data_IF_492052327985
#
_entry.id   IF_492052327985
#
_cell.length_a   1.000
_cell.length_b   1.000
_cell.length_c   1.000
_cell.angle_alpha   90.00
_cell.angle_beta   90.00
_cell.angle_gamma   90.00
#
_symmetry.space_group_name_H-M   'P 1'
#
loop_
_entity.id
_entity.type
_entity.pdbx_description
1 polymer ?
#
# COMPACT_ATOMS: atom_id res chain seq x y z
N UNK A 1 -19.16 -9.83 -17.23
CA UNK A 1 -18.70 -8.35 -18.00
C UNK A 1 -17.20 -8.22 -17.72
N UNK A 2 -16.73 -7.81 -16.23
CA UNK A 2 -15.60 -7.68 -15.44
C UNK A 2 -14.64 -9.06 -16.36
N UNK A 3 -14.56 -10.42 -16.10
CA UNK A 3 -13.49 -11.23 -16.52
C UNK A 3 -13.31 -11.37 -18.54
N UNK A 4 -13.63 -10.60 -19.01
CA UNK A 4 -14.22 -10.31 -20.46
C UNK A 4 -13.05 -9.44 -20.94
N UNK A 5 -13.58 -8.39 -19.83
CA UNK A 5 -12.23 -6.64 -19.97
C UNK A 5 -11.02 -6.68 -19.80
N UNK A 6 -10.92 -7.74 -18.72
CA UNK A 6 -9.89 -7.90 -17.92
C UNK A 6 -8.76 -8.94 -18.78
N UNK A 7 -9.51 -9.69 -19.79
CA UNK A 7 -8.82 -10.76 -21.04
C UNK A 7 -8.89 -9.84 -22.47
N UNK A 8 -9.69 -9.13 -22.57
CA UNK A 8 -9.70 -8.08 -23.64
C UNK A 8 -8.25 -7.08 -23.63
N UNK A 9 -8.27 -6.27 -21.89
CA UNK A 9 -6.90 -5.19 -21.57
C UNK A 9 -5.89 -6.43 -21.86
N UNK A 10 -5.41 -7.42 -21.89
CA UNK A 10 -4.38 -8.32 -22.03
C UNK A 10 -3.93 -8.78 -23.21
N UNK A 11 -4.96 -8.81 -24.11
CA UNK A 11 -5.06 -9.15 -25.56
C UNK A 11 -4.62 -8.26 -26.10
N UNK A 12 -5.30 -6.56 -26.06
CA UNK A 12 -4.67 -5.58 -26.53
C UNK A 12 -3.28 -5.32 -25.94
N UNK A 13 -2.88 -5.40 -25.15
CA UNK A 13 -1.36 -5.56 -24.84
C UNK A 13 -0.62 -6.21 -25.26
N UNK A 14 -1.02 -7.29 -25.85
CA UNK A 14 -0.47 -8.42 -26.08
C UNK A 14 -0.03 -8.01 -28.20
N UNK A 15 -1.27 -7.57 -28.66
CA UNK A 15 -1.26 -7.01 -29.89
C UNK A 15 -0.61 -5.77 -30.18
N UNK A 16 -0.30 -5.11 -29.50
CA UNK A 16 0.31 -3.50 -29.07
C UNK A 16 1.40 -3.83 -28.92
N UNK A 17 2.34 -4.79 -28.50
CA UNK A 17 3.40 -5.39 -28.25
C UNK A 17 4.48 -5.54 -29.73
N UNK A 18 3.66 -6.65 -30.43
CA UNK A 18 3.28 -6.85 -31.69
C UNK A 18 3.55 -6.14 -32.40
N UNK A 19 2.35 -4.89 -33.26
CA UNK A 19 2.60 -3.81 -33.36
C UNK A 19 3.69 -3.10 -33.57
N UNK A 20 4.01 -2.60 -32.19
CA UNK A 20 5.20 -2.28 -32.29
C UNK A 20 6.22 -2.59 -32.45
N UNK A 21 6.19 -3.62 -32.74
CA UNK A 21 7.81 -5.12 -32.61
C UNK A 21 7.63 -4.68 -34.54
N UNK A 22 6.68 -5.12 -35.34
CA UNK A 22 6.21 -5.18 -36.38
C UNK A 22 6.74 -4.05 -37.65
N UNK A 23 6.32 -2.77 -36.83
CA UNK A 23 6.37 -1.15 -37.03
C UNK A 23 8.27 -0.82 -36.94
N UNK A 24 8.81 -1.00 -35.70
CA UNK A 24 10.07 -1.00 -35.35
C UNK A 24 10.79 -1.94 -36.87
N UNK A 25 10.70 -3.19 -37.09
CA UNK A 25 11.13 -3.95 -37.69
C UNK A 25 10.66 -3.54 -39.76
N UNK A 26 9.71 -3.01 -39.66
CA UNK A 26 9.69 -2.66 -41.29
C UNK A 26 10.49 -1.18 -41.14
N UNK A 27 10.38 -0.24 -40.33
CA UNK A 27 11.28 0.84 -40.47
C UNK A 27 12.43 0.66 -40.81
N UNK A 28 13.12 -0.49 -40.20
CA UNK A 28 14.49 -1.23 -40.00
C UNK A 28 14.91 -2.10 -41.82
N UNK A 29 14.00 -2.57 -41.75
CA UNK A 29 13.92 -2.84 -43.53
C UNK A 29 13.86 -2.04 -44.51
N UNK A 30 13.19 -1.01 -44.33
CA UNK A 30 13.07 0.15 -45.39
C UNK A 30 13.84 0.92 -45.26
N UNK A 31 15.17 0.95 -44.68
CA UNK A 31 16.08 1.91 -44.15
C UNK A 31 16.13 3.31 -43.80
N UNK A 32 14.69 3.23 -43.09
CA UNK A 32 13.95 4.62 -42.40
C UNK A 32 14.70 4.98 -41.08
N UNK A 33 15.40 4.01 -40.30
CA UNK A 33 16.07 3.45 -39.34
C UNK A 33 17.64 2.85 -39.29
N UNK A 34 18.51 3.44 -38.47
CA UNK A 34 19.39 2.46 -38.55
C UNK A 34 19.49 1.49 -37.45
N UNK A 35 20.59 0.51 -37.70
CA UNK A 35 20.33 -0.79 -36.92
C UNK A 35 20.82 -0.26 -35.35
N UNK A 36 21.50 0.46 -35.04
CA UNK A 36 21.49 1.12 -33.51
C UNK A 36 20.25 2.06 -32.74
N UNK A 37 19.52 2.38 -33.90
CA UNK A 37 18.36 3.27 -33.13
C UNK A 37 16.80 1.88 -33.34
N UNK A 38 17.30 0.68 -33.97
CA UNK A 38 16.51 -0.07 -33.97
C UNK A 38 16.46 -1.12 -32.22
N UNK A 39 18.22 -1.29 -32.01
CA UNK A 39 18.31 -2.03 -30.80
C UNK A 39 17.89 -0.77 -29.68
N UNK A 40 17.80 0.43 -29.66
CA UNK A 40 17.53 1.17 -28.87
C UNK A 40 15.89 1.15 -28.62
N UNK A 41 15.11 1.44 -29.59
CA UNK A 41 13.85 0.82 -29.22
C UNK A 41 13.25 -0.35 -28.98
N UNK A 42 13.74 -1.40 -29.04
CA UNK A 42 13.62 -3.13 -28.59
C UNK A 42 14.05 -2.97 -27.53
N UNK A 43 14.74 -2.28 -26.65
CA UNK A 43 15.59 -2.42 -25.45
C UNK A 43 14.34 -1.55 -24.81
N UNK A 44 14.07 -0.16 -25.14
CA UNK A 44 13.42 0.68 -24.83
C UNK A 44 11.63 -0.50 -24.34
N UNK A 45 11.57 -0.76 -25.54
CA UNK A 45 10.29 -1.80 -25.31
C UNK A 45 9.87 -3.03 -24.32
N UNK A 46 11.31 -3.73 -24.45
CA UNK A 46 11.19 -4.60 -23.15
C UNK A 46 11.64 -3.97 -21.71
N UNK A 47 12.12 -3.14 -22.12
CA UNK A 47 12.10 -2.22 -20.43
C UNK A 47 10.82 -1.75 -19.95
N UNK A 48 10.10 -1.35 -20.65
CA UNK A 48 8.54 -0.37 -20.44
C UNK A 48 7.59 -1.93 -20.46
N UNK A 49 8.04 -3.08 -20.57
CA UNK A 49 6.99 -4.35 -20.70
C UNK A 49 7.36 -5.09 -19.39
N UNK A 50 8.56 -4.96 -19.12
CA UNK A 50 9.04 -5.66 -17.71
C UNK A 50 8.45 -5.01 -16.29
N UNK A 51 8.72 -3.32 -17.02
CA UNK A 51 8.01 -2.07 -15.27
C UNK A 51 6.59 -2.49 -15.88
N UNK A 52 5.65 -2.62 -16.28
CA UNK A 52 4.16 -3.12 -16.60
C UNK A 52 4.02 -4.45 -15.94
N UNK A 53 4.72 -5.43 -16.17
CA UNK A 53 4.47 -6.60 -15.42
C UNK A 53 4.72 -6.98 -14.33
N UNK A 54 5.73 -6.08 -13.96
CA UNK A 54 6.33 -5.51 -12.31
C UNK A 54 5.52 -5.34 -11.44
N UNK A 55 5.02 -3.73 -12.08
CA UNK A 55 4.20 -3.09 -11.52
C UNK A 55 2.71 -3.83 -11.60
N UNK A 56 2.08 -4.60 -12.32
CA UNK A 56 1.28 -5.71 -11.84
C UNK A 56 1.34 -6.78 -11.44
N UNK A 57 2.43 -7.52 -10.93
CA UNK A 57 2.62 -8.53 -10.05
C UNK A 57 2.44 -7.46 -8.45
N UNK A 58 2.84 -6.43 -8.31
CA UNK A 58 2.86 -5.66 -7.11
C UNK A 58 1.21 -5.71 -7.05
N UNK A 59 0.57 -5.08 -8.12
CA UNK A 59 -0.46 -4.71 -7.75
C UNK A 59 -1.52 -6.09 -7.34
N UNK A 60 -1.11 -7.23 -7.57
CA UNK A 60 -1.63 -8.48 -7.57
C UNK A 60 -1.57 -8.35 -6.03
N UNK A 61 -0.26 -8.58 -5.43
CA UNK A 61 -0.22 -9.14 -4.51
C UNK A 61 -0.50 -8.42 -3.29
N UNK A 62 -0.80 -6.93 -3.35
CA UNK A 62 -1.28 -6.25 -2.25
C UNK A 62 -3.02 -6.87 -2.42
N UNK A 63 -3.57 -6.67 -3.91
CA UNK A 63 -5.33 -7.33 -3.99
C UNK A 63 -5.36 -8.42 -3.17
N UNK A 64 -4.71 -9.41 -3.26
CA UNK A 64 -4.58 -10.65 -2.57
C UNK A 64 -4.22 -10.51 -0.98
N UNK A 65 -3.02 -9.39 -0.55
CA UNK A 65 -3.32 -9.54 1.08
C UNK A 65 -4.80 -8.56 1.45
N UNK A 66 -5.19 -7.39 0.59
CA UNK A 66 -6.71 -6.99 1.09
C UNK A 66 -7.79 -8.73 1.30
N UNK A 67 -7.71 -9.00 -0.10
CA UNK A 67 -8.35 -9.92 0.21
C UNK A 67 -8.47 -11.20 1.07
N UNK A 68 -7.48 -11.57 1.63
CA UNK A 68 -6.78 -12.60 2.82
C UNK A 68 -7.64 -11.80 4.09
N UNK A 69 -7.42 -10.70 3.67
CA UNK A 69 -8.02 -9.90 5.73
C UNK A 69 -9.08 -9.76 5.28
N UNK A 70 -9.93 -10.32 4.02
CA UNK A 70 -11.75 -9.36 4.13
C UNK A 70 -11.70 -8.04 3.68
N UNK A 71 -10.43 -7.21 3.82
CA UNK A 71 -10.78 -5.94 3.50
C UNK A 71 -10.69 -5.39 1.70
N UNK A 72 -11.76 -4.37 1.37
CA UNK A 72 -11.26 -3.63 0.14
C UNK A 72 -9.95 -3.33 -0.31
N UNK A 73 -9.89 -3.61 -0.99
CA UNK A 73 -8.63 -2.90 -1.77
C UNK A 73 -9.12 -1.07 -2.73
N UNK A 74 -8.91 0.03 -2.42
CA UNK A 74 -9.03 1.43 -2.92
C UNK A 74 -8.54 0.94 -4.42
N UNK A 75 -8.77 0.98 -5.41
CA UNK A 75 -8.23 1.79 -6.77
C UNK A 75 -7.81 2.92 -6.86
N UNK A 76 -7.37 3.11 -7.51
CA UNK A 76 -6.20 4.35 -8.12
C UNK A 76 -5.28 4.48 -7.00
N UNK A 77 -5.01 3.89 -6.13
CA UNK A 77 -3.61 3.91 -5.31
C UNK A 77 -2.59 2.97 -5.26
N UNK A 78 -2.21 2.70 -6.75
CA UNK A 78 -1.37 1.86 -7.19
C UNK A 78 0.05 1.96 -6.59
N UNK A 79 0.35 3.31 -6.73
CA UNK A 79 1.95 3.70 -5.98
C UNK A 79 1.66 4.04 -4.61
N UNK A 80 0.78 3.76 -4.00
CA UNK A 80 0.24 3.90 -2.51
C UNK A 80 -0.59 2.70 -1.96
N UNK A 81 -0.74 1.93 -2.04
CA UNK A 81 -1.45 0.84 -1.91
C UNK A 81 -2.67 1.35 -0.86
N UNK A 82 -3.93 1.18 -0.36
CA UNK A 82 -4.94 1.46 0.99
C UNK A 82 -5.46 0.41 0.31
N UNK A 83 -5.84 -0.13 1.38
CA UNK A 83 -7.09 -1.00 2.35
C UNK A 83 -7.86 -0.64 3.50
N UNK A 84 -9.11 -0.92 3.14
CA UNK A 84 -10.23 -0.89 4.03
C UNK A 84 -11.45 -1.85 4.09
N UNK A 85 -11.40 -1.79 5.97
CA UNK A 85 -12.23 -3.50 6.29
C UNK A 85 -12.30 -2.62 8.00
N UNK A 86 -12.92 -3.38 8.27
CA UNK A 86 -13.69 -4.56 9.36
C UNK A 86 -12.46 -5.61 9.80
N UNK A 87 -12.33 -5.56 10.84
CA UNK A 87 -11.59 -6.11 11.65
C UNK A 87 -12.15 -6.47 13.73
N UNK A 88 -12.28 -7.26 13.86
CA UNK A 88 -13.10 -7.64 15.62
C UNK A 88 -13.93 -6.23 15.42
N UNK A 89 -15.17 -6.10 14.70
CA UNK A 89 -16.00 -5.26 14.75
C UNK A 89 -15.67 -3.43 14.90
N UNK A 90 -14.21 -3.45 14.33
CA UNK A 90 -13.80 -2.14 14.33
C UNK A 90 -12.72 -1.29 13.09
N UNK A 91 -13.26 -0.36 12.49
CA UNK A 91 -12.76 0.03 11.10
C UNK A 91 -11.44 0.68 11.27
N UNK A 92 -10.63 -0.30 10.32
CA UNK A 92 -9.08 0.11 9.98
C UNK A 92 -8.85 0.63 8.62
N UNK A 93 -8.10 1.28 8.03
CA UNK A 93 -7.59 1.52 6.76
C UNK A 93 -5.92 1.23 7.31
N UNK A 94 -5.35 0.44 6.43
CA UNK A 94 -3.64 0.02 5.85
C UNK A 94 -3.48 1.03 4.32
N UNK A 95 -2.32 1.42 4.78
CA UNK A 95 -1.31 2.36 3.71
C UNK A 95 -0.27 1.71 3.63
N UNK A 96 0.43 1.31 2.12
CA UNK A 96 1.40 1.07 2.10
C UNK A 96 2.48 2.21 1.49
N UNK A 97 3.70 2.97 1.46
CA UNK A 97 3.83 4.43 1.07
C UNK A 97 5.28 3.65 1.55
N UNK A 98 6.23 4.63 0.89
CA UNK A 98 7.65 5.07 1.40
C UNK A 98 7.46 6.34 1.62
N UNK A 99 6.53 7.02 2.04
CA UNK A 99 6.67 8.78 2.55
C UNK A 99 5.47 9.42 3.54
N UNK A 100 5.70 9.68 4.67
CA UNK A 100 4.85 11.16 4.72
C UNK A 100 6.13 12.18 5.04
N UNK A 101 5.45 13.38 4.72
CA UNK A 101 6.22 14.72 5.05
C UNK A 101 7.18 14.50 6.32
N UNK A 102 8.30 14.60 5.92
CA UNK A 102 9.77 15.39 6.85
C UNK A 102 10.60 13.30 7.29
N UNK A 103 10.22 12.57 6.83
CA UNK A 103 10.78 11.57 6.99
C UNK A 103 11.72 10.94 6.05
N UNK A 104 13.12 9.69 6.08
CA UNK A 104 13.84 9.62 4.96
C UNK A 104 13.16 8.96 3.94
N UNK A 105 13.26 10.00 2.76
CA UNK A 105 13.08 8.97 1.39
C UNK A 105 13.57 7.88 1.33
N UNK A 106 12.44 6.37 0.72
CA UNK A 106 12.68 5.47 -0.02
C UNK A 106 12.55 4.24 1.21
N UNK A 107 12.37 4.45 1.90
CA UNK A 107 12.41 3.63 3.20
C UNK A 107 10.55 2.71 3.06
N UNK A 108 10.42 1.56 2.53
CA UNK A 108 8.99 1.61 2.07
C UNK A 108 8.27 1.50 3.43
N UNK A 109 7.16 1.65 3.85
CA UNK A 109 6.55 1.02 5.62
C UNK A 109 5.17 1.09 5.55
N UNK A 110 4.96 0.61 6.20
CA UNK A 110 3.29 -0.14 6.24
C UNK A 110 2.35 0.81 7.60
N UNK A 111 1.09 1.62 7.08
CA UNK A 111 0.83 2.19 8.36
C UNK A 111 -0.52 1.64 8.69
N UNK A 112 -0.92 1.44 9.70
CA UNK A 112 -2.57 0.76 10.02
C UNK A 112 -2.74 1.48 10.51
N UNK A 113 -4.51 2.05 10.73
CA UNK A 113 -4.74 3.00 11.17
C UNK A 113 -6.59 2.19 11.35
N UNK A 114 -6.37 2.63 12.85
CA UNK A 114 -7.63 1.95 13.94
C UNK A 114 -8.82 3.43 13.82
N UNK A 115 -9.68 3.73 13.31
CA UNK A 115 -10.10 5.26 12.73
C UNK A 115 -11.53 4.60 13.65
N UNK A 116 -11.98 6.10 14.41
CA UNK A 116 -13.11 5.79 14.95
C UNK A 116 -14.37 7.45 14.08
N UNK A 117 -16.00 7.16 14.62
CA UNK A 117 -16.59 7.84 14.16
C UNK A 117 -16.31 9.60 15.40
N UNK A 118 -16.63 8.51 16.53
CA UNK A 118 -16.67 9.13 18.21
C UNK A 118 -14.90 9.84 17.83
N UNK A 119 -14.86 11.15 18.47
CA UNK A 119 -13.87 11.93 19.09
C UNK A 119 -13.60 11.05 20.57
N UNK A 120 -12.60 10.37 20.18
CA UNK A 120 -11.76 9.66 21.25
C UNK A 120 -10.44 10.87 21.66
N UNK A 121 -9.88 10.34 23.22
CA UNK A 121 -8.89 11.19 23.63
C UNK A 121 -7.90 9.92 24.25
N UNK A 122 -6.94 9.91 24.02
CA UNK A 122 -5.67 8.76 24.63
C UNK A 122 -4.63 9.75 25.35
N UNK A 123 -4.00 8.87 26.32
CA UNK A 123 -2.56 9.36 26.93
C UNK A 123 -1.51 8.70 25.95
N UNK A 124 -0.87 10.53 25.08
CA UNK A 124 0.21 10.15 24.69
C UNK A 124 1.47 9.65 24.75
N UNK A 125 1.85 9.78 26.21
CA UNK A 125 2.68 9.03 27.21
C UNK A 125 2.71 7.67 26.90
N UNK A 126 1.55 7.23 27.14
CA UNK A 126 1.35 5.77 27.78
C UNK A 126 1.17 5.28 25.87
N UNK A 127 0.78 5.93 24.47
CA UNK A 127 1.06 5.62 23.76
C UNK A 127 2.86 5.41 23.00
N UNK A 128 3.08 6.66 23.84
CA UNK A 128 4.92 6.50 23.15
C UNK A 128 5.79 5.91 24.17
N UNK A 129 5.25 5.42 25.22
CA UNK A 129 6.02 3.69 26.07
C UNK A 129 5.90 2.91 24.94
N UNK A 130 5.00 2.76 24.13
CA UNK A 130 5.00 1.30 22.82
C UNK A 130 5.59 1.61 21.92
N UNK A 131 6.71 2.74 21.23
CA UNK A 131 7.25 2.88 20.01
C UNK A 131 8.43 2.28 20.74
N UNK A 132 8.74 1.44 21.28
CA UNK A 132 10.59 0.52 21.27
C UNK A 132 10.39 -0.97 22.33
N UNK A 133 8.88 -0.95 22.70
CA UNK A 133 8.97 -2.64 23.52
C UNK A 133 9.03 -3.52 22.63
N UNK A 134 9.86 -4.60 22.98
CA UNK A 134 9.88 -5.68 22.62
C UNK A 134 8.97 -6.49 21.77
N UNK A 135 8.88 -6.22 20.63
CA UNK A 135 7.61 -7.06 19.91
C UNK A 135 8.95 -8.38 19.23
N UNK A 136 9.22 -9.03 19.77
CA UNK A 136 9.77 -10.24 18.77
C UNK A 136 10.38 -10.13 17.18
N UNK A 137 10.77 -9.26 16.98
CA UNK A 137 11.75 -9.21 15.32
C UNK A 137 10.76 -7.68 14.86
N UNK A 138 9.92 -6.73 15.25
CA UNK A 138 9.38 -5.48 15.03
C UNK A 138 10.04 -4.05 15.02
N UNK A 139 10.19 -3.87 13.53
CA UNK A 139 10.43 -2.71 13.37
C UNK A 139 8.95 -1.33 13.41
N UNK A 140 8.79 -1.44 14.43
CA UNK A 140 7.45 -0.30 14.64
C UNK A 140 8.09 1.10 15.12
N UNK A 141 8.05 2.33 14.61
CA UNK A 141 8.67 3.18 14.80
C UNK A 141 7.84 4.43 15.67
N UNK A 142 6.52 4.85 15.39
CA UNK A 142 5.84 5.44 15.59
C UNK A 142 4.40 4.60 16.13
N UNK A 143 3.61 4.80 17.56
CA UNK A 143 2.08 4.75 17.64
C UNK A 143 2.20 6.05 18.19
N UNK A 144 0.77 6.91 18.00
CA UNK A 144 0.30 8.03 17.98
C UNK A 144 -1.24 8.20 17.23
N UNK A 145 -1.48 9.02 18.74
CA UNK A 145 -3.76 9.46 18.21
C UNK A 145 -3.12 10.62 17.43
N UNK A 146 -4.30 10.64 16.39
CA UNK A 146 -4.45 11.66 15.36
C UNK A 146 -6.19 12.35 15.78
N UNK A 147 -6.02 13.91 15.93
CA UNK A 147 -7.24 14.02 16.18
C UNK A 147 -7.11 15.50 14.84
N UNK A 148 -8.21 15.39 14.18
CA UNK A 148 -8.50 16.37 13.79
C UNK A 148 -9.91 16.51 13.05
N UNK A 149 -10.61 18.10 12.66
CA UNK A 149 -11.63 18.15 12.19
C UNK A 149 -13.11 17.05 12.13
N UNK A 150 -12.22 16.18 11.08
CA UNK A 150 -12.89 15.08 10.56
C UNK A 150 -12.17 13.37 10.51
N UNK A 151 -11.13 13.49 11.46
CA UNK A 151 -10.34 12.33 11.64
C UNK A 151 -9.69 11.91 13.27
N UNK A 152 -10.34 10.96 13.63
CA UNK A 152 -9.51 10.59 14.58
C UNK A 152 -9.79 9.17 14.98
N UNK A 153 -8.19 9.16 14.50
CA UNK A 153 -7.70 7.43 14.55
C UNK A 153 -6.16 7.30 15.41
N UNK A 154 -5.87 6.30 15.97
CA UNK A 154 -4.84 5.71 16.50
C UNK A 154 -3.83 5.43 14.99
N UNK A 155 -2.59 5.68 14.79
CA UNK A 155 -1.89 5.26 13.97
C UNK A 155 -0.57 4.55 14.35
N UNK A 156 -0.54 3.36 13.79
CA UNK A 156 0.99 3.10 13.82
C UNK A 156 1.75 2.79 13.17
N UNK A 157 3.07 3.03 12.74
CA UNK A 157 4.04 2.94 11.51
C UNK A 157 5.00 2.07 11.77
N UNK A 158 5.30 1.11 10.61
CA UNK A 158 6.18 0.20 10.92
C UNK A 158 7.23 0.27 9.68
N UNK A 159 8.59 -0.20 9.76
CA UNK A 159 9.41 -0.09 8.52
C UNK A 159 9.25 -1.34 8.11
N UNK A 160 9.48 -1.21 6.30
CA UNK A 160 8.90 -2.00 5.40
C UNK A 160 7.23 -2.39 5.05
N UNK A 161 7.39 -2.99 3.80
CA UNK A 161 6.15 -3.40 3.86
C UNK A 161 5.91 -4.84 4.30
N UNK A 162 5.07 -4.80 4.85
CA UNK A 162 4.30 -6.50 5.47
C UNK A 162 3.30 -6.94 4.67
N UNK A 163 3.42 -8.23 4.23
CA UNK A 163 3.09 -8.95 3.16
C UNK A 163 2.11 -9.87 3.72
N UNK A 164 2.15 -10.54 5.30
CA UNK A 164 1.73 -11.39 5.89
C UNK A 164 0.41 -11.08 6.80
N UNK A 165 -0.78 -11.52 6.22
CA UNK A 165 -1.86 -11.27 6.52
C UNK A 165 -2.06 -11.40 8.23
N UNK A 166 -0.94 -12.66 9.06
CA UNK A 166 -0.94 -12.71 10.35
C UNK A 166 -0.36 -11.51 11.04
N UNK A 167 0.87 -11.17 10.49
CA UNK A 167 1.38 -9.87 10.96
C UNK A 167 0.84 -8.74 11.04
N UNK A 168 -0.47 -8.35 9.87
CA UNK A 168 -0.63 -7.68 10.26
C UNK A 168 -1.94 -7.14 11.29
N UNK A 169 -2.50 -8.86 10.74
CA UNK A 169 -3.75 -8.87 12.48
C UNK A 169 -3.10 -8.72 13.75
N UNK A 170 -1.98 -9.14 13.70
CA UNK A 170 -0.87 -8.68 15.26
C UNK A 170 -0.82 -7.31 15.42
N UNK A 171 -0.47 -6.17 14.71
CA UNK A 171 -0.17 -5.12 14.38
C UNK A 171 -1.93 -4.20 14.73
N UNK A 172 -3.01 -5.06 14.07
CA UNK A 172 -4.54 -4.51 14.21
C UNK A 172 -4.74 -5.04 15.83
N UNK A 173 -4.52 -6.33 16.51
CA UNK A 173 -4.88 -6.78 17.75
C UNK A 173 -4.02 -5.62 18.75
N UNK A 174 -2.30 -5.35 18.14
CA UNK A 174 -2.38 -4.36 19.29
C UNK A 174 -2.75 -3.14 19.49
N UNK A 175 -2.92 -2.29 18.34
CA UNK A 175 -4.44 -1.25 18.26
C UNK A 175 -5.27 -0.86 19.13
N UNK A 176 -6.00 -2.51 18.92
CA UNK A 176 -7.24 -2.35 19.72
C UNK A 176 -6.72 -2.58 21.10
N UNK A 177 -5.83 -3.04 21.32
CA UNK A 177 -5.57 -3.58 23.08
C UNK A 177 -5.06 -1.72 23.34
N UNK A 178 -4.14 -1.18 23.03
CA UNK A 178 -3.94 0.03 23.20
C UNK A 178 -4.91 1.21 23.13
N UNK A 179 -6.00 1.09 22.51
CA UNK A 179 -7.12 1.65 22.32
C UNK A 179 -8.03 1.60 23.56
N UNK A 180 -7.95 0.50 24.30
CA UNK A 180 -8.76 0.32 25.63
C UNK A 180 -7.80 0.81 26.60
N UNK A 181 -6.37 0.58 26.68
CA UNK A 181 -5.69 0.68 27.61
C UNK A 181 -5.42 2.44 28.05
N UNK A 182 -5.18 2.80 26.82
CA UNK A 182 -4.68 4.34 26.65
C UNK A 182 -5.71 5.52 27.02
N UNK A 183 -6.90 4.91 27.22
CA UNK A 183 -8.07 6.49 27.09
C UNK A 183 -7.36 7.29 28.60
N UNK A 184 -7.85 8.70 28.41
CA UNK A 184 -8.04 9.03 29.22
C UNK A 184 -9.27 9.01 30.00
N UNK A 185 -9.09 8.60 31.63
CA UNK A 185 -10.45 8.49 32.13
C UNK A 185 -11.42 10.24 32.29
N UNK A 186 -12.30 10.03 31.88
CA UNK A 186 -13.10 11.63 31.66
C UNK A 186 -13.41 11.63 33.59
N UNK A 187 -12.58 12.80 33.88
CA UNK A 187 -12.28 12.96 35.21
C UNK A 187 -14.00 14.03 34.76
N UNK A 188 -15.32 13.52 35.48
CA UNK A 188 -16.23 13.97 35.58
C UNK A 188 -16.26 15.22 36.33
N UNK A 189 -15.86 16.89 36.06
CA UNK A 189 -16.07 17.55 37.43
C UNK A 189 -17.39 17.37 37.96
N UNK A 190 -17.28 17.15 38.87
CA UNK A 190 -18.53 17.06 40.19
C UNK A 190 -18.88 18.33 40.21
#
# INVERSE_FOLDING_TARGET
>A
MEKWQKVSAKLSAIILSFLVLFVNLYLYLNGKIIFELLLALLFLQSLISGLMLFTYFLYKKFQRLADNLGFIYIQGTFMHPKFEGHYKGKWFQLHFVSKETGGDWGVPMTYVKLQWKEKKTFDDKKLAAHNRKDYKHSSIIEIKHVVRDYKNYLLLKRRWFTFSPKKIEELMDLLISLSESAKKKTVRKA
#
